data_IF_406142329529
#
_entry.id   IF_406142329529
#
_cell.length_a   1.000
_cell.length_b   1.000
_cell.length_c   1.000
_cell.angle_alpha   90.00
_cell.angle_beta   90.00
_cell.angle_gamma   90.00
#
_symmetry.space_group_name_H-M   'P 1'
#
loop_
_entity.id
_entity.type
_entity.pdbx_description
1 polymer ?
#
# COMPACT_ATOMS: atom_id res chain seq x y z
N UNK A 1 5.93 9.50 17.45
CA UNK A 1 6.36 10.31 16.24
C UNK A 1 5.67 9.86 15.06
N UNK A 2 4.44 10.25 14.71
CA UNK A 2 3.94 9.20 14.27
C UNK A 2 4.07 10.66 12.58
N UNK A 3 4.37 9.93 11.60
CA UNK A 3 4.52 10.48 10.19
C UNK A 3 3.60 10.13 9.34
N UNK A 4 2.51 10.53 9.03
CA UNK A 4 1.10 10.49 8.41
C UNK A 4 2.02 11.02 6.75
N UNK A 5 2.45 9.54 6.05
CA UNK A 5 2.51 9.94 4.40
C UNK A 5 1.39 10.24 3.86
N UNK A 6 1.25 12.12 3.40
CA UNK A 6 -0.16 11.94 2.56
C UNK A 6 0.36 11.54 1.19
N UNK A 7 -0.36 10.86 0.48
CA UNK A 7 -0.17 10.65 -1.09
C UNK A 7 -0.45 11.70 -1.55
N UNK A 8 0.53 11.59 -2.89
CA UNK A 8 0.84 12.28 -3.71
C UNK A 8 -0.13 11.50 -4.98
N UNK A 9 -1.29 11.72 -5.68
CA UNK A 9 -1.90 11.64 -6.54
C UNK A 9 -1.85 12.65 -7.87
N UNK A 10 -0.71 13.26 -8.38
CA UNK A 10 -1.22 13.93 -9.33
C UNK A 10 -1.58 13.96 -10.68
N UNK A 11 -3.14 14.11 -10.55
CA UNK A 11 -3.96 14.39 -11.82
C UNK A 11 -4.25 15.37 -12.22
N UNK A 12 -3.50 16.19 -13.16
CA UNK A 12 -3.18 16.76 -13.84
C UNK A 12 -4.37 16.86 -15.20
N UNK A 13 -6.01 16.86 -15.21
CA UNK A 13 -7.27 16.62 -15.80
C UNK A 13 -7.04 17.95 -16.18
N UNK A 14 -6.16 18.86 -17.62
CA UNK A 14 -6.75 19.73 -18.04
C UNK A 14 -8.01 20.00 -18.49
N UNK A 15 -8.81 20.84 -17.68
CA UNK A 15 -10.20 21.03 -18.09
C UNK A 15 -10.47 21.67 -19.49
N UNK A 16 -10.45 20.70 -20.57
CA UNK A 16 -10.90 21.78 -21.74
C UNK A 16 -12.30 22.62 -21.35
N UNK A 17 -12.02 24.02 -22.03
CA UNK A 17 -12.85 24.95 -21.98
C UNK A 17 -13.98 24.35 -22.95
N UNK A 18 -15.49 24.17 -22.19
CA UNK A 18 -16.12 24.55 -23.06
C UNK A 18 -16.66 25.79 -23.19
N UNK A 19 -16.46 26.34 -24.39
CA UNK A 19 -17.01 27.72 -24.69
C UNK A 19 -18.20 27.09 -25.37
N UNK A 20 -19.02 27.16 -24.11
CA UNK A 20 -20.32 27.82 -24.41
C UNK A 20 -20.75 28.93 -25.46
N UNK A 21 -21.15 28.71 -26.61
CA UNK A 21 -21.70 29.77 -27.89
C UNK A 21 -22.76 29.90 -26.98
N UNK A 22 -23.14 31.14 -25.91
CA UNK A 22 -24.03 31.77 -25.74
C UNK A 22 -25.27 32.01 -27.42
N UNK A 23 -26.34 31.10 -27.43
CA UNK A 23 -27.45 31.81 -28.80
C UNK A 23 -27.58 32.91 -28.39
N UNK A 24 -26.80 33.79 -29.27
CA UNK A 24 -27.39 35.37 -29.25
C UNK A 24 -29.10 35.58 -29.54
N UNK A 25 -29.88 36.07 -29.05
CA UNK A 25 -30.99 36.56 -28.80
C UNK A 25 -31.59 36.95 -30.26
N UNK A 26 -32.56 36.18 -30.94
CA UNK A 26 -32.53 37.10 -32.58
C UNK A 26 -33.59 38.17 -32.59
N UNK A 27 -33.10 38.80 -32.00
CA UNK A 27 -32.43 40.68 -32.06
C UNK A 27 -31.58 41.55 -33.01
N UNK A 28 -31.72 41.48 -34.30
CA UNK A 28 -30.74 42.44 -35.20
C UNK A 28 -29.94 41.51 -35.99
N UNK A 29 -31.05 40.72 -37.04
CA UNK A 29 -29.67 41.20 -38.42
C UNK A 29 -30.13 42.06 -38.61
N UNK A 30 -28.72 42.80 -39.05
CA UNK A 30 -28.39 43.80 -39.72
C UNK A 30 -28.20 44.10 -41.26
N UNK A 31 -29.43 43.91 -41.71
CA UNK A 31 -29.45 44.30 -42.88
C UNK A 31 -28.25 45.72 -43.29
N UNK A 32 -27.65 45.69 -43.89
CA UNK A 32 -26.66 47.10 -44.25
C UNK A 32 -27.60 48.39 -45.45
N UNK A 33 -28.03 49.06 -44.62
CA UNK A 33 -28.36 50.32 -45.29
C UNK A 33 -26.93 50.40 -46.00
N UNK A 34 -26.83 51.66 -47.02
CA UNK A 34 -27.89 52.51 -47.91
C UNK A 34 -27.18 53.19 -48.80
N UNK A 35 -26.94 53.32 -50.12
CA UNK A 35 -27.32 54.31 -50.47
C UNK A 35 -28.60 54.06 -51.77
N UNK A 36 -30.09 54.79 -51.71
CA UNK A 36 -30.16 55.86 -50.91
C UNK A 36 -31.71 56.25 -51.39
N UNK A 37 -32.82 56.61 -50.74
CA UNK A 37 -33.83 56.96 -51.31
C UNK A 37 -34.97 56.08 -51.50
N UNK A 38 -35.86 55.85 -50.56
CA UNK A 38 -37.22 56.61 -50.51
C UNK A 38 -38.01 56.00 -49.17
N UNK A 39 -38.60 56.75 -48.68
CA UNK A 39 -39.52 56.71 -47.83
C UNK A 39 -40.57 55.83 -47.61
N UNK A 40 -40.36 54.58 -47.70
CA UNK A 40 -41.62 53.39 -47.30
C UNK A 40 -41.28 52.94 -45.79
N UNK A 41 -42.77 53.39 -45.15
CA UNK A 41 -42.87 52.35 -43.90
C UNK A 41 -42.85 50.82 -44.65
N UNK A 42 -41.52 50.28 -43.87
CA UNK A 42 -40.96 48.71 -44.25
C UNK A 42 -42.18 47.93 -43.66
N UNK A 43 -43.21 47.37 -44.43
CA UNK A 43 -43.99 46.21 -43.69
C UNK A 43 -43.16 45.30 -42.98
N UNK A 44 -43.72 44.98 -41.17
CA UNK A 44 -42.81 44.44 -40.63
C UNK A 44 -43.38 42.75 -41.22
N UNK A 45 -42.46 42.42 -41.68
CA UNK A 45 -42.68 41.22 -42.68
C UNK A 45 -43.25 39.95 -41.18
N UNK A 46 -44.22 40.18 -41.74
CA UNK A 46 -45.32 38.54 -40.69
C UNK A 46 -44.37 37.42 -41.28
N UNK A 47 -43.71 37.27 -40.14
CA UNK A 47 -43.22 36.16 -40.77
C UNK A 47 -43.67 34.60 -41.77
N UNK A 48 -44.12 34.19 -42.93
CA UNK A 48 -45.11 33.77 -43.15
C UNK A 48 -45.41 32.34 -42.25
N UNK A 49 -46.37 32.02 -41.92
CA UNK A 49 -46.62 30.59 -41.70
C UNK A 49 -45.74 29.18 -41.91
N UNK A 50 -45.25 29.47 -43.00
CA UNK A 50 -44.06 28.47 -43.82
C UNK A 50 -43.16 28.56 -43.28
N UNK A 51 -42.37 29.72 -42.93
CA UNK A 51 -41.16 29.81 -42.02
C UNK A 51 -41.01 29.53 -41.24
N UNK A 52 -42.20 29.84 -40.18
CA UNK A 52 -42.12 29.61 -38.81
C UNK A 52 -42.47 27.50 -38.67
N UNK A 53 -43.25 27.03 -39.70
CA UNK A 53 -43.16 25.61 -39.61
C UNK A 53 -41.67 24.63 -40.27
N UNK A 54 -41.03 25.64 -41.27
CA UNK A 54 -39.83 24.98 -41.26
C UNK A 54 -38.77 25.53 -40.30
N UNK A 55 -38.69 26.53 -39.59
CA UNK A 55 -37.63 26.54 -38.31
C UNK A 55 -38.33 25.51 -37.21
N UNK A 56 -39.62 25.22 -37.01
CA UNK A 56 -40.14 24.56 -36.08
C UNK A 56 -39.54 22.61 -37.15
N UNK A 57 -40.04 22.41 -37.89
CA UNK A 57 -39.39 20.85 -38.42
C UNK A 57 -37.84 21.17 -38.42
N UNK A 58 -37.15 22.02 -38.57
CA UNK A 58 -35.46 22.54 -38.16
C UNK A 58 -35.19 21.92 -36.37
N UNK A 59 -35.94 23.32 -36.02
CA UNK A 59 -35.76 22.36 -34.39
C UNK A 59 -35.78 21.10 -34.25
N UNK A 60 -37.24 20.49 -34.34
CA UNK A 60 -37.42 18.98 -33.90
C UNK A 60 -36.30 18.25 -34.71
N UNK A 61 -36.06 17.91 -35.92
CA UNK A 61 -34.96 17.13 -36.19
C UNK A 61 -33.54 17.20 -35.71
N UNK A 62 -33.00 18.83 -35.23
CA UNK A 62 -31.82 19.00 -34.44
C UNK A 62 -32.46 18.32 -33.23
N UNK A 63 -33.19 18.44 -32.21
CA UNK A 63 -33.67 18.21 -30.74
C UNK A 63 -33.80 16.26 -31.06
N UNK A 64 -34.24 15.63 -32.17
CA UNK A 64 -33.92 14.39 -32.49
C UNK A 64 -32.72 13.62 -32.66
N UNK A 65 -31.57 14.49 -33.25
CA UNK A 65 -30.58 14.13 -33.22
C UNK A 65 -29.62 14.16 -31.72
N UNK A 66 -30.15 15.38 -31.29
CA UNK A 66 -29.44 15.38 -29.67
C UNK A 66 -29.53 14.19 -28.82
N UNK A 67 -30.97 14.06 -28.89
CA UNK A 67 -31.86 12.88 -28.54
C UNK A 67 -30.80 11.47 -28.76
N UNK A 68 -30.59 11.42 -29.91
CA UNK A 68 -29.85 10.14 -30.65
C UNK A 68 -28.40 9.58 -29.86
N UNK A 69 -27.82 11.16 -29.77
CA UNK A 69 -26.48 11.31 -29.16
C UNK A 69 -26.41 11.18 -27.76
N UNK A 70 -27.67 11.63 -27.21
CA UNK A 70 -27.43 11.37 -25.53
C UNK A 70 -27.44 10.15 -25.67
N UNK A 71 -28.76 9.08 -26.03
CA UNK A 71 -28.22 8.02 -26.04
C UNK A 71 -27.43 6.84 -26.03
N UNK A 72 -26.51 6.95 -27.10
CA UNK A 72 -25.52 6.52 -27.46
C UNK A 72 -24.39 6.69 -26.25
N UNK A 73 -23.98 8.21 -25.72
CA UNK A 73 -22.91 8.56 -24.61
C UNK A 73 -23.80 7.82 -23.79
N UNK A 74 -25.46 7.65 -22.92
CA UNK A 74 -25.78 7.02 -22.30
C UNK A 74 -25.53 5.53 -21.97
N UNK A 75 -25.60 4.72 -23.20
CA UNK A 75 -25.31 3.49 -23.23
C UNK A 75 -23.58 3.35 -23.26
N UNK A 76 -22.76 4.13 -23.82
CA UNK A 76 -21.14 4.01 -23.74
C UNK A 76 -21.07 4.60 -21.72
N UNK A 77 -21.53 5.17 -21.75
CA UNK A 77 -21.13 5.20 -20.29
C UNK A 77 -22.21 3.65 -19.21
N UNK A 78 -22.74 3.14 -19.47
CA UNK A 78 -23.29 1.99 -18.52
C UNK A 78 -22.55 1.03 -18.80
N UNK A 79 -21.84 0.85 -20.59
CA UNK A 79 -20.62 -0.04 -20.77
C UNK A 79 -19.75 0.41 -19.95
N UNK A 80 -19.03 1.28 -19.67
CA UNK A 80 -18.08 1.50 -18.94
C UNK A 80 -18.15 1.48 -17.12
N UNK A 81 -19.11 1.58 -16.61
CA UNK A 81 -19.86 1.48 -15.35
C UNK A 81 -20.12 0.41 -15.21
N UNK A 82 -20.01 -0.79 -15.87
CA UNK A 82 -19.94 -2.51 -16.07
C UNK A 82 -18.99 -2.53 -15.56
N UNK A 83 -17.63 -2.47 -17.11
CA UNK A 83 -16.28 -2.68 -16.67
C UNK A 83 -15.44 -2.46 -15.43
N UNK A 84 -16.00 -1.27 -14.89
CA UNK A 84 -15.47 -0.49 -13.81
C UNK A 84 -15.79 -1.52 -12.10
N UNK A 85 -17.29 -1.79 -12.28
CA UNK A 85 -18.17 -2.59 -11.43
C UNK A 85 -17.27 -3.87 -11.20
N UNK A 86 -17.03 -4.69 -12.53
CA UNK A 86 -16.20 -5.99 -12.68
C UNK A 86 -14.84 -5.95 -11.94
N UNK A 87 -13.94 -5.02 -12.43
CA UNK A 87 -12.54 -4.70 -12.15
C UNK A 87 -12.57 -4.29 -10.31
N UNK A 88 -13.86 -3.86 -9.36
CA UNK A 88 -13.96 -3.30 -8.37
C UNK A 88 -14.22 -4.97 -7.43
N UNK A 89 -14.98 -5.41 -8.37
CA UNK A 89 -15.21 -7.20 -7.63
C UNK A 89 -14.07 -7.97 -7.96
N UNK A 90 -13.23 -7.73 -8.73
CA UNK A 90 -11.80 -8.89 -8.83
C UNK A 90 -10.78 -7.95 -8.08
N UNK A 91 -10.71 -6.94 -7.93
CA UNK A 91 -9.97 -6.50 -6.84
C UNK A 91 -10.59 -6.50 -5.26
N UNK A 92 -11.70 -6.30 -4.88
CA UNK A 92 -11.92 -7.02 -3.58
C UNK A 92 -11.85 -8.56 -3.10
N UNK A 93 -12.27 -9.10 -4.53
CA UNK A 93 -11.72 -10.60 -4.10
C UNK A 93 -10.25 -10.92 -3.54
N UNK A 94 -9.50 -10.09 -4.25
CA UNK A 94 -7.60 -10.31 -4.48
C UNK A 94 -7.24 -9.80 -3.19
N UNK A 95 -8.29 -8.79 -2.49
CA UNK A 95 -7.88 -8.24 -1.32
C UNK A 95 -8.51 -9.13 0.03
N UNK A 96 -9.10 -9.75 -0.34
CA UNK A 96 -10.34 -10.69 0.67
C UNK A 96 -8.91 -12.03 0.66
N UNK A 97 -8.11 -12.34 -0.40
CA UNK A 97 -7.35 -14.03 -0.29
C UNK A 97 -6.17 -13.49 0.10
N UNK A 98 -5.39 -11.88 -0.14
CA UNK A 98 -4.48 -11.32 0.51
C UNK A 98 -4.43 -10.96 2.20
N UNK A 99 -5.38 -10.49 2.46
CA UNK A 99 -5.47 -10.80 3.58
C UNK A 99 -5.81 -11.82 4.47
N UNK A 100 -6.17 -13.09 4.13
CA UNK A 100 -6.26 -14.40 4.69
C UNK A 100 -4.85 -14.87 4.40
N UNK A 101 -4.11 -14.93 3.65
CA UNK A 101 -2.76 -15.56 3.52
C UNK A 101 -2.04 -14.58 4.77
N UNK A 102 -1.84 -13.14 4.41
CA UNK A 102 -1.05 -12.32 5.84
C UNK A 102 -1.78 -12.91 7.04
N UNK A 103 -2.64 -13.33 7.64
CA UNK A 103 -3.33 -13.73 8.71
C UNK A 103 -2.54 -14.74 8.57
N UNK A 104 -2.31 -15.92 7.82
CA UNK A 104 -1.72 -17.46 8.06
C UNK A 104 -0.31 -17.18 8.11
N UNK A 105 0.33 -15.82 7.43
CA UNK A 105 1.64 -15.79 7.61
C UNK A 105 2.52 -14.86 8.99
N UNK A 106 1.30 -14.44 9.82
CA UNK A 106 1.23 -13.63 11.06
C UNK A 106 1.07 -14.77 12.34
N UNK A 107 0.56 -15.67 11.85
CA UNK A 107 0.19 -16.75 13.09
C UNK A 107 1.58 -17.84 12.78
N UNK A 108 1.88 -18.03 11.32
CA UNK A 108 3.64 -19.01 10.92
C UNK A 108 4.44 -18.34 11.99
N UNK A 109 4.68 -16.90 11.91
CA UNK A 109 5.46 -16.10 12.61
C UNK A 109 5.81 -16.05 13.93
N UNK A 110 4.39 -15.60 14.42
CA UNK A 110 4.45 -16.19 16.05
C UNK A 110 4.58 -17.13 16.53
N UNK A 111 4.11 -18.45 15.61
CA UNK A 111 4.48 -19.90 16.29
C UNK A 111 6.45 -19.94 15.99
N UNK A 112 7.04 -19.65 14.60
CA UNK A 112 8.33 -19.87 15.14
C UNK A 112 9.04 -18.64 15.97
N UNK A 113 8.56 -17.34 15.92
CA UNK A 113 9.25 -16.90 17.39
C UNK A 113 9.12 -17.43 18.49
N UNK A 114 8.12 -18.01 19.23
CA UNK A 114 7.65 -19.10 20.36
C UNK A 114 8.49 -20.06 19.89
N UNK A 115 8.92 -20.96 18.88
CA UNK A 115 9.77 -22.11 18.77
C UNK A 115 11.43 -21.64 19.22
N UNK A 116 11.41 -20.44 18.47
CA UNK A 116 13.01 -19.36 18.85
C UNK A 116 13.22 -19.56 20.61
N UNK A 117 12.16 -18.77 20.80
CA UNK A 117 12.84 -18.02 22.31
C UNK A 117 12.75 -19.88 23.13
N UNK A 118 11.86 -20.20 22.81
CA UNK A 118 12.03 -22.24 23.64
C UNK A 118 13.55 -22.49 23.28
N UNK A 119 13.80 -22.67 22.22
CA UNK A 119 15.19 -23.22 21.63
C UNK A 119 16.41 -22.33 22.43
N UNK A 120 16.39 -20.77 22.56
CA UNK A 120 17.10 -20.31 23.14
C UNK A 120 17.23 -20.75 24.66
N UNK A 121 16.16 -20.50 25.40
CA UNK A 121 15.83 -21.08 26.58
C UNK A 121 16.29 -22.48 27.08
N UNK A 122 16.80 -23.39 26.48
CA UNK A 122 17.04 -24.39 26.37
C UNK A 122 18.15 -24.42 26.00
N UNK A 123 18.83 -24.31 24.73
CA UNK A 123 20.34 -23.55 25.30
C UNK A 123 21.25 -23.18 26.07
N UNK A 124 20.43 -22.19 26.63
CA UNK A 124 20.68 -21.01 27.56
C UNK A 124 20.84 -21.94 29.20
N UNK A 125 19.96 -23.20 29.57
CA UNK A 125 20.20 -24.37 30.42
C UNK A 125 20.78 -25.38 29.89
N UNK A 126 21.21 -25.79 29.01
CA UNK A 126 22.13 -26.76 28.48
C UNK A 126 23.90 -26.32 28.87
N UNK A 127 23.77 -24.64 28.38
CA UNK A 127 25.30 -23.91 28.44
C UNK A 127 25.59 -24.24 29.98
N UNK A 128 24.31 -23.85 30.79
CA UNK A 128 24.20 -23.33 31.96
C UNK A 128 25.13 -24.70 32.60
N UNK A 129 24.34 -25.68 32.51
CA UNK A 129 24.57 -27.52 33.29
C UNK A 129 26.16 -27.69 32.74
N UNK A 130 26.63 -27.42 31.56
CA UNK A 130 27.83 -27.77 30.82
C UNK A 130 28.66 -26.96 31.63
N UNK A 131 28.54 -25.72 31.97
CA UNK A 131 29.97 -24.99 32.63
C UNK A 131 29.54 -25.50 34.46
N UNK A 132 28.69 -25.80 34.83
CA UNK A 132 28.47 -26.05 36.46
C UNK A 132 29.72 -26.97 36.90
N UNK A 133 30.24 -28.11 35.97
CA UNK A 133 31.21 -28.43 36.67
C UNK A 133 32.70 -28.25 36.16
N UNK A 134 32.36 -27.02 35.55
CA UNK A 134 34.09 -25.92 35.18
C UNK A 134 34.17 -25.06 36.09
N UNK A 135 35.58 -25.68 36.97
CA UNK A 135 36.34 -24.32 37.28
C UNK A 135 37.07 -23.11 36.98
N UNK A 136 37.13 -21.88 36.85
CA UNK A 136 38.34 -21.46 36.83
C UNK A 136 39.11 -20.57 37.28
N UNK A 137 40.30 -20.89 36.77
CA UNK A 137 41.46 -20.85 38.39
C UNK A 137 42.23 -19.67 37.76
N UNK A 138 42.94 -18.81 38.64
CA UNK A 138 43.25 -17.46 37.69
C UNK A 138 44.28 -17.21 38.65
N UNK A 139 45.64 -16.21 38.32
CA UNK A 139 46.78 -16.28 38.92
C UNK A 139 47.69 -16.87 39.18
N UNK A 140 47.51 -18.32 38.37
CA UNK A 140 49.03 -19.35 38.32
C UNK A 140 50.22 -18.73 37.49
N UNK A 141 51.20 -19.17 37.77
CA UNK A 141 52.39 -18.74 37.49
C UNK A 141 52.94 -19.41 35.73
N UNK A 142 52.89 -18.88 34.97
CA UNK A 142 53.02 -20.44 33.39
C UNK A 142 53.96 -20.78 33.14
N UNK A 143 54.97 -20.86 34.92
CA UNK A 143 56.02 -22.13 34.89
C UNK A 143 55.77 -23.67 34.74
N UNK A 144 54.76 -24.28 34.92
CA UNK A 144 54.78 -25.38 34.51
C UNK A 144 54.18 -25.43 32.94
N UNK A 145 54.92 -26.45 32.42
CA UNK A 145 54.64 -27.29 30.97
C UNK A 145 53.52 -27.63 31.25
N UNK A 146 52.76 -27.24 29.78
CA UNK A 146 51.50 -28.19 29.39
C UNK A 146 51.51 -29.48 29.69
N UNK A 147 52.25 -30.62 29.63
CA UNK A 147 52.19 -31.70 29.97
C UNK A 147 51.62 -32.17 31.39
N UNK A 148 51.88 -31.22 32.44
CA UNK A 148 51.39 -32.04 33.74
C UNK A 148 50.04 -31.16 34.27
N UNK A 149 49.61 -29.81 33.56
CA UNK A 149 48.54 -29.56 34.21
C UNK A 149 47.59 -30.09 35.25
N UNK A 150 47.12 -31.51 34.57
CA UNK A 150 46.10 -31.72 35.28
C UNK A 150 46.61 -32.52 36.67
N UNK A 151 47.83 -32.94 37.03
CA UNK A 151 48.08 -33.53 37.87
C UNK A 151 48.23 -32.31 39.02
N UNK A 152 48.91 -30.96 38.42
CA UNK A 152 49.11 -30.16 39.15
C UNK A 152 47.91 -29.38 39.85
N UNK A 153 47.06 -29.42 39.07
CA UNK A 153 45.42 -28.44 39.85
C UNK A 153 44.80 -30.04 40.57
N UNK A 154 45.02 -31.31 40.23
CA UNK A 154 44.44 -32.17 41.49
C UNK A 154 45.39 -32.51 42.93
N UNK A 155 46.61 -31.91 42.86
CA UNK A 155 47.38 -31.85 43.57
C UNK A 155 46.73 -30.42 44.42
N UNK A 156 47.12 -29.41 43.71
CA UNK A 156 46.72 -28.09 44.31
C UNK A 156 45.11 -28.08 45.19
N UNK A 157 43.89 -28.41 44.44
CA UNK A 157 42.98 -28.42 44.76
C UNK A 157 43.03 -29.64 46.51
N UNK A 158 43.35 -30.60 46.22
CA UNK A 158 43.56 -31.87 47.53
C UNK A 158 44.97 -31.02 48.73
N UNK A 159 45.48 -30.15 48.41
CA UNK A 159 45.92 -29.62 49.22
C UNK A 159 45.31 -28.19 49.76
N UNK A 160 44.71 -27.48 49.27
CA UNK A 160 43.96 -26.07 49.70
C UNK A 160 43.09 -26.61 50.33
N UNK A 161 42.01 -27.36 49.44
CA UNK A 161 40.81 -27.94 49.98
C UNK A 161 40.97 -29.46 51.37
N UNK A 162 41.81 -29.65 51.58
CA UNK A 162 42.05 -30.99 52.66
C UNK A 162 41.64 -30.20 54.12
N UNK A 163 41.44 -29.21 54.44
CA UNK A 163 40.89 -28.40 55.89
C UNK A 163 39.55 -28.39 55.81
N UNK A 164 38.73 -28.68 54.63
CA UNK A 164 37.24 -28.64 54.55
C UNK A 164 36.91 -29.71 54.67
N UNK A 165 37.51 -31.09 53.93
CA UNK A 165 37.02 -32.20 53.80
C UNK A 165 36.31 -32.78 52.98
N UNK A 166 36.74 -32.05 51.82
CA UNK A 166 36.57 -32.90 50.36
C UNK A 166 36.65 -34.18 50.19
N UNK A 167 35.07 -34.85 49.88
CA UNK A 167 34.98 -36.28 49.25
C UNK A 167 36.46 -37.03 49.02
N UNK A 168 36.82 -38.09 49.02
CA UNK A 168 38.30 -38.80 48.78
C UNK A 168 37.55 -38.88 47.47
N UNK A 169 36.59 -39.08 46.80
CA UNK A 169 36.87 -39.22 45.13
C UNK A 169 36.24 -38.26 44.76
N UNK A 170 37.34 -36.92 44.47
CA UNK A 170 37.72 -35.80 43.17
C UNK A 170 38.28 -36.52 42.10
N UNK A 171 37.74 -36.40 41.42
CA UNK A 171 39.27 -36.45 39.91
C UNK A 171 38.90 -35.35 38.86
N UNK A 172 39.65 -34.92 38.43
CA UNK A 172 39.89 -33.82 37.50
C UNK A 172 40.04 -34.54 36.04
N UNK A 173 38.76 -34.24 34.85
CA UNK A 173 38.27 -35.16 34.02
C UNK A 173 39.37 -34.52 32.85
N UNK A 174 39.17 -33.00 32.74
CA UNK A 174 39.81 -32.45 31.91
C UNK A 174 40.57 -31.42 32.65
N UNK A 175 41.67 -30.68 32.09
CA UNK A 175 42.17 -29.33 32.57
C UNK A 175 43.27 -28.94 31.35
N UNK A 176 43.05 -27.52 31.05
CA UNK A 176 43.81 -27.24 29.84
C UNK A 176 44.00 -25.98 30.62
#
# INVERSE_FOLDING_TARGET
>A
MVRHRKTDVSQGNTMEQYTTAVPTPLSVIRVAGSDGGQSGLLPVEELSQAEILAAIQGARVALEGKIETVAVEVNLFRADLRKVSDRVKVAEGSIVELQAEVGTLRKQMAQAGSTVGRLEARLEDAEGRSRLNNIRLLGFPERSGETMVKAFVEYWIRDVLQPVGLSRVFLVERAH
#
